data_IF_890412798008
#
_entry.id   IF_890412798008
#
_cell.length_a   1.000
_cell.length_b   1.000
_cell.length_c   1.000
_cell.angle_alpha   90.00
_cell.angle_beta   90.00
_cell.angle_gamma   90.00
#
_symmetry.space_group_name_H-M   'P 1'
#
loop_
_entity.id
_entity.type
_entity.pdbx_description
1 polymer ?
#
# COMPACT_ATOMS: atom_id res chain seq x y z
N UNK A 1 12.91 37.04 21.70
CA UNK A 1 12.60 35.10 21.44
C UNK A 1 11.13 35.06 20.78
N UNK A 2 11.13 34.84 19.49
CA UNK A 2 10.37 34.24 18.71
C UNK A 2 9.99 33.35 19.20
N UNK A 3 8.41 32.55 19.44
CA UNK A 3 8.01 31.31 20.45
C UNK A 3 8.05 30.64 18.70
N UNK A 4 8.85 29.56 18.98
CA UNK A 4 9.12 28.36 17.78
C UNK A 4 8.02 27.76 17.91
N UNK A 5 6.79 28.36 17.26
CA UNK A 5 5.88 27.74 17.01
C UNK A 5 5.92 25.98 16.02
N UNK A 6 5.63 24.75 17.15
CA UNK A 6 5.89 23.75 16.30
C UNK A 6 3.99 23.20 15.79
N UNK A 7 4.23 22.99 14.83
CA UNK A 7 2.84 22.69 14.36
C UNK A 7 2.70 21.38 13.97
N UNK A 8 1.46 21.01 14.74
CA UNK A 8 0.99 19.62 15.07
C UNK A 8 0.14 19.31 14.31
N UNK A 9 0.11 18.39 13.26
CA UNK A 9 -0.51 17.89 12.28
C UNK A 9 -0.57 16.60 12.64
N UNK A 10 -1.93 16.38 11.58
CA UNK A 10 -2.11 14.80 11.91
C UNK A 10 -1.91 14.01 10.60
N UNK A 11 -1.79 12.80 10.46
CA UNK A 11 -1.71 12.04 9.16
C UNK A 11 -3.01 11.39 9.17
N UNK A 12 -4.09 10.75 7.70
CA UNK A 12 -4.59 9.39 7.98
C UNK A 12 -4.32 8.89 6.73
N UNK A 13 -3.62 7.57 7.11
CA UNK A 13 -2.59 7.16 6.01
C UNK A 13 -1.69 6.51 6.20
N UNK A 14 -1.01 5.93 5.99
CA UNK A 14 0.27 5.38 5.51
C UNK A 14 0.93 4.61 4.36
N UNK A 15 0.16 4.51 3.38
CA UNK A 15 0.62 4.16 2.62
C UNK A 15 1.56 4.81 1.12
N UNK A 16 1.84 4.75 0.07
CA UNK A 16 2.70 5.21 -0.88
C UNK A 16 2.56 6.57 -0.93
N UNK A 17 1.44 7.39 -0.83
CA UNK A 17 0.88 8.61 -0.88
C UNK A 17 1.10 9.45 0.97
N UNK A 18 1.52 8.79 1.54
CA UNK A 18 1.75 9.19 2.93
C UNK A 18 2.58 9.06 3.63
N UNK A 19 3.45 8.26 2.72
CA UNK A 19 5.07 7.94 2.27
C UNK A 19 5.72 8.91 1.70
N UNK A 20 5.03 9.39 0.54
CA UNK A 20 5.81 10.93 -0.18
C UNK A 20 5.34 12.29 0.50
N UNK A 21 4.16 12.34 1.48
CA UNK A 21 4.02 13.23 1.68
C UNK A 21 5.03 13.74 3.54
N UNK A 22 5.38 12.85 3.62
CA UNK A 22 6.23 12.69 4.78
C UNK A 22 7.80 12.81 4.43
N UNK A 23 7.96 12.49 3.17
CA UNK A 23 8.97 12.90 2.82
C UNK A 23 9.36 14.41 2.62
N UNK A 24 8.56 14.86 1.63
CA UNK A 24 7.91 16.65 1.38
C UNK A 24 8.44 17.14 2.28
N UNK A 25 7.68 16.65 3.42
CA UNK A 25 7.50 17.58 4.80
C UNK A 25 8.52 17.76 4.87
N UNK A 26 9.90 16.40 5.51
CA UNK A 26 10.69 16.59 5.52
C UNK A 26 12.15 17.53 5.13
N UNK A 27 11.82 17.39 3.87
CA UNK A 27 12.63 18.18 2.99
C UNK A 27 12.17 19.22 3.20
N UNK A 28 10.94 19.90 3.24
CA UNK A 28 10.57 21.29 3.52
C UNK A 28 10.92 22.07 4.42
N UNK A 29 10.50 20.92 5.89
CA UNK A 29 10.99 21.38 6.99
C UNK A 29 12.45 21.80 7.33
N UNK A 30 13.62 21.07 6.77
CA UNK A 30 14.91 21.27 7.32
C UNK A 30 15.33 22.34 6.08
N UNK A 31 14.46 22.58 5.13
CA UNK A 31 15.22 24.01 4.09
C UNK A 31 14.60 25.52 4.79
N UNK A 32 13.50 25.19 5.62
CA UNK A 32 12.75 26.31 6.29
C UNK A 32 12.84 26.53 7.43
N UNK A 33 13.51 25.61 8.04
CA UNK A 33 13.69 25.66 9.67
C UNK A 33 12.48 25.37 10.59
N UNK A 34 11.11 24.61 9.59
CA UNK A 34 10.01 25.12 10.47
C UNK A 34 10.25 23.54 11.28
N UNK A 35 9.79 23.50 12.26
CA UNK A 35 9.04 22.36 12.87
C UNK A 35 8.00 22.25 12.99
N UNK A 36 7.86 20.57 13.00
CA UNK A 36 6.47 19.92 12.56
C UNK A 36 5.91 18.48 13.95
N UNK A 37 5.26 18.51 14.20
CA UNK A 37 4.80 17.14 15.33
C UNK A 37 4.00 16.47 14.27
N UNK A 38 4.60 15.09 13.66
CA UNK A 38 3.16 14.33 12.70
C UNK A 38 2.68 13.23 13.29
N UNK A 39 1.34 13.09 13.68
CA UNK A 39 0.99 12.21 14.46
C UNK A 39 0.46 11.44 12.90
N UNK A 40 0.64 9.80 13.05
CA UNK A 40 0.67 9.14 11.53
C UNK A 40 -0.55 7.74 12.01
N UNK A 41 -2.06 7.54 11.74
CA UNK A 41 -3.31 7.09 11.62
C UNK A 41 -2.93 5.97 10.53
N UNK A 42 -2.45 4.93 10.94
CA UNK A 42 -2.54 3.60 10.00
C UNK A 42 -2.62 2.85 10.25
N UNK A 43 -3.55 1.60 10.27
CA UNK A 43 -3.56 0.43 11.10
C UNK A 43 -3.47 -0.67 10.21
N UNK A 44 -2.23 -0.31 8.72
CA UNK A 44 -2.44 -1.63 8.54
C UNK A 44 -0.70 -2.03 8.38
N UNK A 45 -0.57 -3.26 8.86
CA UNK A 45 0.64 -3.58 8.85
C UNK A 45 1.91 -3.27 8.43
N UNK A 46 2.11 -2.70 6.87
CA UNK A 46 2.95 -2.39 6.38
C UNK A 46 3.48 -0.73 5.59
N UNK A 47 3.70 -0.30 6.88
CA UNK A 47 3.44 0.92 7.04
C UNK A 47 4.44 1.36 5.63
N UNK A 48 4.33 2.69 5.04
CA UNK A 48 4.74 2.84 3.55
C UNK A 48 4.35 2.50 2.21
N UNK A 49 3.86 1.01 2.41
CA UNK A 49 3.90 0.24 1.17
C UNK A 49 2.01 0.19 1.11
N UNK A 50 1.27 0.21 2.13
CA UNK A 50 -0.31 -0.13 2.11
C UNK A 50 -0.18 -1.47 1.66
N UNK A 51 -1.86 -1.49 1.63
CA UNK A 51 -2.09 -2.77 1.40
C UNK A 51 -2.13 -3.14 -0.24
N UNK A 52 -2.11 -1.93 -1.29
CA UNK A 52 -1.40 -2.82 -2.59
C UNK A 52 -0.64 -2.52 -2.87
N UNK A 53 0.45 -2.99 -2.14
CA UNK A 53 1.80 -3.48 -2.42
C UNK A 53 2.38 -3.87 -1.44
N UNK A 54 1.78 -4.57 -0.52
CA UNK A 54 2.25 -5.60 0.62
C UNK A 54 3.52 -6.48 0.00
N UNK A 55 4.28 -5.97 1.48
CA UNK A 55 5.30 -7.04 0.74
C UNK A 55 5.39 -8.42 0.93
N UNK A 56 3.89 -9.16 2.22
CA UNK A 56 3.92 -10.18 2.10
C UNK A 56 2.66 -11.12 1.24
N UNK A 57 2.28 -9.84 0.12
CA UNK A 57 1.55 -10.91 -1.01
C UNK A 57 2.20 -12.00 -2.12
N UNK A 58 1.67 -12.02 -2.88
CA UNK A 58 1.86 -12.72 -3.77
C UNK A 58 3.01 -12.47 -4.71
N UNK A 59 4.05 -12.87 -5.21
CA UNK A 59 5.02 -12.12 -5.76
C UNK A 59 4.42 -12.74 -7.82
N UNK A 60 3.40 -13.27 -7.45
CA UNK A 60 2.75 -13.43 -9.19
C UNK A 60 1.47 -12.00 -9.53
N UNK A 61 1.58 -11.24 -8.65
CA UNK A 61 1.21 -10.04 -8.70
C UNK A 61 2.01 -9.11 -9.05
N UNK A 62 2.71 -8.57 -10.62
CA UNK A 62 3.01 -7.92 -10.70
C UNK A 62 2.73 -6.02 -11.14
N UNK A 63 3.71 -5.78 -11.41
CA UNK A 63 2.95 -4.07 -11.08
C UNK A 63 2.75 -4.10 -12.79
N UNK A 64 2.02 -2.77 -13.13
CA UNK A 64 1.47 -2.94 -14.67
C UNK A 64 2.01 -1.89 -15.35
N UNK A 65 3.50 -1.74 -15.04
CA UNK A 65 4.61 -1.00 -16.25
C UNK A 65 5.83 -2.06 -16.24
N UNK A 66 6.79 -2.00 -16.77
CA UNK A 66 7.53 -2.55 -17.11
C UNK A 66 8.92 -1.83 -15.86
N UNK A 67 10.37 -2.50 -15.61
CA UNK A 67 11.27 -1.97 -15.05
C UNK A 67 11.87 -0.10 -15.30
N UNK A 68 11.79 -0.53 -16.65
CA UNK A 68 12.34 0.78 -17.37
C UNK A 68 11.35 1.98 -17.04
N UNK A 69 10.39 2.00 -16.97
CA UNK A 69 9.63 2.98 -17.11
C UNK A 69 8.72 3.55 -15.17
N UNK A 70 9.87 2.80 -14.22
CA UNK A 70 9.67 2.53 -13.34
C UNK A 70 10.77 3.78 -12.42
N UNK A 71 9.80 5.39 -12.37
CA UNK A 71 10.85 6.03 -11.76
C UNK A 71 10.67 6.93 -10.86
N UNK A 72 10.70 6.31 -9.66
CA UNK A 72 10.28 5.71 -8.12
C UNK A 72 11.67 5.82 -7.47
N UNK A 73 11.85 7.61 -7.20
CA UNK A 73 13.48 8.15 -6.92
C UNK A 73 13.00 8.74 -5.05
N UNK A 74 13.30 8.24 -4.39
CA UNK A 74 13.54 9.06 -2.96
C UNK A 74 14.26 10.76 -2.78
N UNK A 75 13.76 11.22 -2.11
CA UNK A 75 14.24 12.72 -1.74
C UNK A 75 15.80 12.59 -1.96
N UNK A 76 16.69 13.85 -2.39
CA UNK A 76 17.78 13.57 -2.59
C UNK A 76 18.66 13.90 -0.76
N UNK A 77 20.02 12.68 -0.99
CA UNK A 77 20.43 12.73 0.21
C UNK A 77 19.55 11.81 1.32
N UNK A 78 18.27 11.74 1.25
CA UNK A 78 17.99 10.08 1.97
C UNK A 78 18.70 8.95 2.49
N UNK A 79 20.01 8.84 1.57
CA UNK A 79 20.28 7.59 2.13
C UNK A 79 20.39 6.45 1.33
N UNK A 80 19.49 6.03 0.32
CA UNK A 80 18.33 5.05 -0.12
C UNK A 80 18.28 5.44 -1.52
N UNK A 81 18.84 4.46 -3.00
CA UNK A 81 18.92 4.47 -3.64
C UNK A 81 17.54 4.50 -4.41
N UNK A 82 17.36 4.83 -5.42
CA UNK A 82 16.36 4.71 -6.97
C UNK A 82 15.61 3.11 -6.54
N UNK A 83 13.94 2.59 -7.15
CA UNK A 83 14.04 1.40 -7.11
C UNK A 83 14.91 0.66 -7.76
N UNK A 84 15.04 1.06 -8.93
CA UNK A 84 15.64 -0.01 -10.03
C UNK A 84 17.12 -0.32 -9.61
N UNK A 85 18.10 0.60 -9.07
CA UNK A 85 19.11 0.49 -8.22
C UNK A 85 19.26 0.12 -6.90
N UNK A 86 18.32 -0.26 -6.05
CA UNK A 86 17.60 -0.76 -5.03
C UNK A 86 17.79 -2.27 -4.92
N UNK A 87 16.93 -2.60 -5.84
CA UNK A 87 15.95 -4.19 -5.80
C UNK A 87 17.08 -5.21 -6.34
N UNK A 88 17.52 -6.12 -5.70
CA UNK A 88 17.98 -7.23 -5.98
C UNK A 88 17.64 -8.65 -5.57
N UNK A 89 17.97 -9.57 -6.89
CA UNK A 89 18.99 -8.74 -7.86
C UNK A 89 18.23 -8.06 -8.65
N UNK A 90 18.98 -7.49 -9.56
CA UNK A 90 18.67 -6.72 -10.87
C UNK A 90 17.56 -7.56 -11.49
N UNK A 91 15.95 -6.39 -11.85
CA UNK A 91 15.06 -6.76 -12.63
C UNK A 91 15.63 -6.44 -13.96
N UNK A 92 15.27 -6.73 -15.05
CA UNK A 92 15.44 -6.91 -16.79
C UNK A 92 14.61 -5.87 -16.87
N UNK A 93 15.09 -4.31 -17.72
CA UNK A 93 13.96 -3.37 -18.25
C UNK A 93 13.03 -3.80 -18.81
N UNK A 94 12.70 -4.87 -19.22
CA UNK A 94 11.19 -4.83 -20.04
C UNK A 94 10.77 -5.88 -18.80
N UNK A 95 10.95 -6.64 -18.07
CA UNK A 95 10.18 -7.04 -17.17
C UNK A 95 9.14 -5.99 -15.99
N UNK A 96 8.39 -6.98 -15.58
CA UNK A 96 7.16 -5.93 -14.67
C UNK A 96 7.74 -6.72 -13.28
N UNK A 97 8.57 -5.84 -12.94
CA UNK A 97 8.41 -6.20 -11.03
C UNK A 97 6.73 -6.93 -10.28
N UNK A 98 7.55 -7.96 -9.31
CA UNK A 98 6.54 -8.25 -8.20
C UNK A 98 6.28 -6.64 -7.82
N UNK A 99 4.73 -6.68 -6.99
CA UNK A 99 4.22 -5.66 -6.19
C UNK A 99 4.94 -5.62 -4.88
N UNK A 100 5.27 -6.98 -4.43
CA UNK A 100 5.83 -7.19 -2.71
C UNK A 100 6.94 -6.28 -2.93
N UNK A 101 8.26 -6.89 -4.28
CA UNK A 101 9.32 -5.94 -4.54
C UNK A 101 9.13 -4.53 -3.98
N UNK A 102 7.91 -3.57 -4.42
CA UNK A 102 7.85 -2.29 -4.41
C UNK A 102 7.70 -2.03 -3.26
N UNK A 103 6.56 -2.76 -2.32
CA UNK A 103 6.27 -2.86 -1.01
C UNK A 103 7.74 -2.28 0.23
N UNK A 104 8.63 -3.71 -0.27
CA UNK A 104 9.33 -3.60 0.57
C UNK A 104 10.33 -2.23 0.39
N UNK A 105 10.57 -2.37 -1.10
CA UNK A 105 11.48 -0.85 -1.14
C UNK A 105 10.46 0.37 -0.39
N UNK A 106 9.20 0.68 -0.27
CA UNK A 106 8.61 1.64 0.30
C UNK A 106 8.71 1.81 1.48
N UNK A 107 8.97 -0.03 2.24
CA UNK A 107 9.33 0.27 3.76
C UNK A 107 10.34 0.89 3.99
N UNK A 108 11.59 0.21 3.17
CA UNK A 108 13.25 0.41 3.06
C UNK A 108 13.30 1.97 3.35
N UNK A 109 12.57 3.12 2.50
CA UNK A 109 12.67 4.14 2.16
C UNK A 109 11.68 4.89 3.45
N UNK A 110 10.87 4.79 4.05
CA UNK A 110 10.16 4.85 5.31
C UNK A 110 11.40 4.63 6.99
N UNK A 111 11.95 3.72 6.40
CA UNK A 111 12.84 3.35 7.49
C UNK A 111 14.15 4.70 7.05
N UNK A 112 14.14 4.66 6.09
CA UNK A 112 15.38 5.46 5.93
C UNK A 112 15.20 7.68 6.32
N UNK A 113 13.99 7.15 6.34
CA UNK A 113 13.51 8.75 6.64
C UNK A 113 13.71 8.79 8.57
N UNK A 114 12.63 8.02 8.88
CA UNK A 114 13.09 7.84 10.12
C UNK A 114 14.18 8.19 10.70
N UNK A 115 15.15 6.92 10.16
CA UNK A 115 16.54 7.15 10.96
C UNK A 115 17.37 8.81 10.63
N UNK A 116 17.56 8.79 9.48
CA UNK A 116 17.26 10.53 9.30
C UNK A 116 17.15 11.54 10.44
N UNK A 117 15.52 11.45 10.92
CA UNK A 117 14.96 12.07 11.66
C UNK A 117 15.46 11.68 13.39
N UNK A 118 15.80 10.86 13.76
CA UNK A 118 16.52 9.98 14.57
C UNK A 118 17.85 10.75 15.06
N UNK A 119 18.85 10.88 14.43
CA UNK A 119 20.16 11.18 14.24
C UNK A 119 21.01 12.38 14.28
N UNK A 120 19.99 13.56 14.19
CA UNK A 120 20.24 15.04 14.19
C UNK A 120 19.72 15.69 15.42
N UNK A 121 20.58 16.34 15.93
CA UNK A 121 20.36 17.18 17.20
C UNK A 121 19.51 18.54 16.14
N UNK A 122 18.44 18.67 17.06
CA UNK A 122 17.57 19.82 16.35
C UNK A 122 16.57 19.42 15.19
N UNK A 123 16.24 17.92 15.23
CA UNK A 123 15.04 17.13 14.52
C UNK A 123 14.19 18.45 14.52
N UNK A 124 13.61 18.64 13.01
CA UNK A 124 12.81 19.53 12.57
C UNK A 124 11.16 19.02 12.10
N UNK A 125 10.96 17.35 12.03
CA UNK A 125 10.10 16.73 12.20
C UNK A 125 9.96 15.86 12.49
N UNK A 126 9.38 15.51 13.65
CA UNK A 126 9.20 14.10 14.54
C UNK A 126 7.36 13.68 14.09
N UNK A 127 8.05 12.27 14.33
CA UNK A 127 6.90 11.31 13.71
C UNK A 127 6.38 10.05 14.63
N UNK A 128 5.18 10.23 15.09
CA UNK A 128 4.33 9.09 15.91
C UNK A 128 3.11 8.44 14.89
N UNK A 129 3.87 7.27 14.69
CA UNK A 129 2.70 6.25 14.23
C UNK A 129 2.17 5.67 15.27
N UNK A 130 0.78 5.63 14.81
CA UNK A 130 -0.24 5.37 16.19
C UNK A 130 -0.99 4.25 15.09
N UNK A 131 -0.87 2.92 15.17
CA UNK A 131 -1.51 1.55 14.20
C UNK A 131 -2.87 1.74 14.88
N UNK A 132 -3.64 2.26 14.36
CA UNK A 132 -4.91 2.56 14.70
C UNK A 132 -6.15 3.31 13.43
N UNK A 133 -6.90 3.36 13.23
CA UNK A 133 -7.89 3.23 12.40
C UNK A 133 -8.74 4.99 13.32
N UNK A 134 -8.85 6.03 12.09
CA UNK A 134 -9.56 6.98 12.72
C UNK A 134 -11.29 6.57 12.18
N UNK A 135 -12.33 6.43 13.23
CA UNK A 135 -13.24 6.77 12.81
C UNK A 135 -14.01 8.33 13.07
N UNK A 136 -13.90 8.97 13.46
CA UNK A 136 -14.66 10.62 13.25
C UNK A 136 -13.75 11.61 13.22
N UNK A 137 -14.27 12.73 12.38
CA UNK A 137 -13.05 14.19 12.49
C UNK A 137 -14.32 15.55 12.83
N UNK A 138 -13.43 15.89 13.55
CA UNK A 138 -14.34 17.73 13.87
C UNK A 138 -13.18 17.99 14.22
N UNK A 139 -14.13 19.66 13.72
CA UNK A 139 -13.01 20.81 13.94
C UNK A 139 -14.02 22.01 15.20
N UNK A 140 -12.82 22.81 15.94
CA UNK A 140 -13.44 22.59 17.07
C UNK A 140 -12.30 24.05 17.31
N UNK A 141 -13.27 25.28 18.03
CA UNK A 141 -11.85 26.59 17.53
C UNK A 141 -10.64 26.48 16.70
N UNK A 142 -10.81 26.62 15.34
CA UNK A 142 -10.23 26.83 14.39
C UNK A 142 -9.29 25.26 14.42
N UNK A 143 -9.58 24.26 15.55
CA UNK A 143 -8.33 23.04 15.68
C UNK A 143 -9.12 21.82 14.74
N UNK A 144 -8.44 20.81 14.63
CA UNK A 144 -8.90 19.30 14.22
C UNK A 144 -8.48 18.62 15.82
N UNK A 145 -9.80 17.85 15.75
CA UNK A 145 -9.45 16.43 16.41
C UNK A 145 -9.87 15.54 15.95
N UNK A 146 -9.23 14.15 16.20
CA UNK A 146 -9.49 12.75 15.27
C UNK A 146 -9.84 12.20 16.52
N UNK A 147 -10.96 11.28 16.26
CA UNK A 147 -11.92 9.89 17.50
C UNK A 147 -10.52 8.49 16.87
N UNK A 148 -9.92 8.16 17.75
CA UNK A 148 -9.27 7.01 17.08
C UNK A 148 -9.14 6.23 18.35
N UNK A 149 -9.77 4.85 18.07
CA UNK A 149 -9.89 3.99 19.40
C UNK A 149 -10.69 4.30 20.82
N UNK A 150 -11.68 4.86 20.18
CA UNK A 150 -12.44 5.85 21.71
C UNK A 150 -11.71 7.01 22.16
N UNK A 151 -10.80 7.14 21.44
CA UNK A 151 -10.31 8.41 22.49
C UNK A 151 -9.96 9.52 20.98
N UNK A 152 -10.08 10.71 21.50
CA UNK A 152 -10.08 12.15 20.83
C UNK A 152 -8.55 12.65 21.32
N UNK A 153 -8.00 12.63 20.01
CA UNK A 153 -6.58 13.15 19.52
C UNK A 153 -6.31 14.57 19.08
N UNK A 154 -5.44 15.15 19.78
CA UNK A 154 -5.39 16.65 19.12
C UNK A 154 -5.27 17.72 20.46
N UNK A 155 -5.31 18.87 20.30
CA UNK A 155 -5.61 19.87 18.95
C UNK A 155 -4.60 19.83 17.57
N UNK A 156 -4.76 19.00 16.16
CA UNK A 156 -3.81 19.43 15.32
C UNK A 156 -4.65 21.12 14.66
N UNK A 157 -3.39 21.42 13.74
CA UNK A 157 -3.62 22.65 13.27
C UNK A 157 -3.95 21.85 11.82
N UNK A 158 -3.64 21.16 11.11
CA UNK A 158 -3.71 20.65 9.99
C UNK A 158 -4.20 19.17 9.71
N UNK A 159 -4.79 18.88 9.05
CA UNK A 159 -5.18 17.41 8.72
C UNK A 159 -4.68 16.84 7.20
N UNK A 160 -3.81 16.09 6.85
CA UNK A 160 -3.36 14.99 5.99
C UNK A 160 -4.41 13.80 6.23
N UNK A 161 -5.20 13.91 4.29
CA UNK A 161 -6.00 12.43 4.28
C UNK A 161 -5.47 12.06 3.49
N UNK A 162 -4.42 10.54 3.27
CA UNK A 162 -4.48 9.93 2.37
C UNK A 162 -4.83 8.58 2.53
N UNK A 163 -5.80 8.19 3.11
CA UNK A 163 -6.48 7.01 3.60
C UNK A 163 -6.58 5.79 2.81
N UNK A 164 -6.29 6.26 1.48
CA UNK A 164 -6.29 4.86 0.13
C UNK A 164 -7.71 4.94 -0.58
N UNK A 165 -8.06 3.82 -1.23
CA UNK A 165 -9.64 3.53 -1.29
C UNK A 165 -10.24 2.98 -0.31
N UNK A 166 -11.35 3.43 -0.12
CA UNK A 166 -12.56 3.10 1.04
C UNK A 166 -13.15 1.50 0.77
N UNK A 167 -13.51 1.17 1.51
CA UNK A 167 -14.34 -0.29 1.38
C UNK A 167 -15.66 0.57 0.65
N UNK A 168 -16.19 -0.38 -0.46
CA UNK A 168 -16.84 -0.24 -1.14
C UNK A 168 -18.14 -1.26 -1.01
N UNK A 169 -19.19 -0.50 -0.55
CA UNK A 169 -20.67 -1.87 -0.65
C UNK A 169 -20.54 -2.54 -2.22
N UNK A 170 -21.49 -4.06 -2.05
CA UNK A 170 -21.56 -4.96 -3.13
C UNK A 170 -22.55 -3.68 -4.45
N UNK A 171 -22.39 -3.24 -5.87
CA UNK A 171 -22.86 -3.61 -6.44
C UNK A 171 -24.37 -4.20 -6.50
N UNK A 172 -25.80 -4.00 -7.31
CA UNK A 172 -26.74 -4.94 -7.59
C UNK A 172 -25.78 -6.39 -8.16
N UNK A 173 -25.04 -5.95 -8.86
CA UNK A 173 -25.14 -7.59 -9.61
C UNK A 173 -24.12 -8.53 -8.36
N UNK A 174 -23.48 -7.88 -8.06
CA UNK A 174 -22.45 -8.37 -6.75
C UNK A 174 -23.16 -9.27 -6.12
N UNK A 175 -24.35 -8.41 -5.33
CA UNK A 175 -25.14 -8.51 -4.48
C UNK A 175 -26.18 -9.99 -5.07
N UNK A 176 -26.51 -10.03 -6.48
CA UNK A 176 -27.21 -11.15 -6.71
C UNK A 176 -26.42 -12.32 -6.59
N UNK A 177 -25.29 -11.81 -7.23
CA UNK A 177 -24.56 -13.19 -7.03
C UNK A 177 -23.83 -13.70 -5.47
N UNK A 178 -23.56 -12.92 -4.55
CA UNK A 178 -23.08 -13.48 -3.54
C UNK A 178 -24.30 -14.22 -2.47
N UNK A 179 -26.01 -14.10 -3.08
CA UNK A 179 -27.42 -14.21 -2.85
C UNK A 179 -27.23 -15.64 -3.19
N UNK A 180 -26.98 -15.50 -4.80
CA UNK A 180 -26.78 -16.66 -5.65
C UNK A 180 -26.15 -18.31 -5.01
N UNK A 181 -25.05 -17.64 -4.27
CA UNK A 181 -23.63 -18.44 -4.32
C UNK A 181 -24.38 -19.27 -2.67
N UNK A 182 -24.90 -18.17 -1.63
CA UNK A 182 -25.64 -18.82 -0.72
C UNK A 182 -26.50 -20.15 -0.82
N UNK A 183 -27.20 -20.11 -1.77
CA UNK A 183 -28.34 -21.12 -1.95
C UNK A 183 -27.63 -22.01 -3.26
N UNK A 184 -26.59 -21.80 -3.80
CA UNK A 184 -26.01 -23.00 -4.91
C UNK A 184 -24.85 -23.69 -4.49
N UNK A 185 -24.20 -24.66 -5.74
CA UNK A 185 -22.96 -24.74 -5.39
C UNK A 185 -21.52 -23.76 -5.79
N UNK A 186 -22.27 -22.42 -6.20
CA UNK A 186 -21.21 -21.87 -6.71
C UNK A 186 -20.12 -21.17 -5.42
N UNK A 187 -18.89 -21.19 -5.93
CA UNK A 187 -18.15 -19.90 -5.18
C UNK A 187 -17.61 -18.82 -5.83
N UNK A 188 -18.09 -18.00 -5.28
CA UNK A 188 -17.61 -16.59 -5.09
C UNK A 188 -16.10 -15.66 -4.39
N UNK A 189 -15.44 -15.51 -5.10
CA UNK A 189 -13.86 -15.26 -4.57
C UNK A 189 -13.58 -14.05 -4.53
N UNK A 190 -12.83 -13.39 -4.02
CA UNK A 190 -12.50 -11.56 -4.29
C UNK A 190 -11.11 -12.35 -5.14
N UNK A 191 -10.54 -11.14 -5.95
CA UNK A 191 -9.31 -11.56 -6.54
C UNK A 191 -8.28 -10.88 -5.69
N UNK A 192 -8.31 -10.49 -4.68
CA UNK A 192 -7.49 -9.76 -3.91
C UNK A 192 -8.10 -10.53 -2.07
N UNK A 193 -6.87 -10.58 -1.22
CA UNK A 193 -5.37 -11.27 -1.24
C UNK A 193 -5.42 -12.28 -2.12
N UNK A 194 -4.06 -12.33 -2.91
CA UNK A 194 -3.65 -13.22 -3.79
C UNK A 194 -3.37 -14.39 -3.60
N UNK A 195 -2.96 -14.95 -2.31
CA UNK A 195 -2.51 -15.59 -1.83
C UNK A 195 -4.05 -16.70 -0.99
N UNK A 196 -5.28 -15.79 -0.80
CA UNK A 196 -6.56 -16.28 -0.20
C UNK A 196 -6.90 -16.83 -1.22
N UNK A 197 -7.17 -16.86 -2.98
CA UNK A 197 -7.56 -16.88 -4.12
C UNK A 197 -6.44 -18.09 -4.25
N UNK A 198 -5.30 -18.34 -4.41
CA UNK A 198 -4.47 -19.54 -4.74
C UNK A 198 -4.56 -20.46 -3.62
N UNK A 199 -4.79 -20.61 -2.35
CA UNK A 199 -5.20 -21.05 -1.58
C UNK A 199 -6.85 -21.88 -1.69
N UNK A 200 -7.76 -21.19 -1.71
CA UNK A 200 -9.33 -21.64 -2.31
C UNK A 200 -9.15 -22.19 -3.85
N UNK A 201 -8.13 -22.03 -5.11
CA UNK A 201 -8.42 -22.41 -6.29
C UNK A 201 -7.30 -23.93 -6.19
N UNK A 202 -6.74 -24.27 -5.56
CA UNK A 202 -6.34 -25.63 -5.00
C UNK A 202 -7.93 -26.79 -5.42
N UNK A 203 -8.82 -26.42 -4.97
CA UNK A 203 -9.75 -27.08 -5.25
C UNK A 203 -10.59 -27.21 -6.35
N UNK A 204 -10.47 -26.29 -7.12
CA UNK A 204 -11.25 -25.73 -8.41
C UNK A 204 -10.44 -26.55 -9.79
N UNK A 205 -9.47 -27.74 -10.04
CA UNK A 205 -8.66 -28.21 -10.71
C UNK A 205 -9.79 -29.25 -11.33
N UNK A 206 -10.34 -28.75 -12.73
CA UNK A 206 -11.49 -29.71 -13.99
C UNK A 206 -12.46 -28.25 -13.99
N UNK A 207 -12.74 -27.53 -13.13
CA UNK A 207 -13.95 -27.05 -12.72
C UNK A 207 -13.91 -25.75 -13.55
N UNK A 208 -15.14 -24.95 -14.16
CA UNK A 208 -14.61 -24.09 -14.81
C UNK A 208 -14.99 -22.56 -13.93
N UNK A 209 -14.12 -21.59 -14.29
CA UNK A 209 -14.04 -19.98 -13.62
C UNK A 209 -14.11 -18.99 -14.62
N UNK A 210 -15.35 -17.98 -13.86
CA UNK A 210 -15.55 -17.08 -14.79
C UNK A 210 -14.69 -16.06 -13.86
N UNK A 211 -14.03 -14.83 -14.52
CA UNK A 211 -13.53 -14.24 -14.48
C UNK A 211 -14.31 -12.60 -14.61
N UNK A 212 -14.89 -11.68 -13.11
CA UNK A 212 -15.26 -10.77 -13.82
C UNK A 212 -14.72 -9.49 -14.14
N UNK A 213 -14.70 -8.32 -15.10
CA UNK A 213 -13.88 -8.11 -15.55
C UNK A 213 -12.46 -8.34 -16.53
N UNK A 214 -12.22 -7.82 -17.06
CA UNK A 214 -11.00 -8.01 -18.02
C UNK A 214 -10.14 -6.58 -17.93
N UNK A 215 -9.44 -5.82 -17.28
CA UNK A 215 -8.77 -5.06 -16.67
C UNK A 215 -7.58 -5.66 -15.95
N UNK A 216 -6.74 -4.41 -15.76
CA UNK A 216 -5.30 -5.20 -15.13
C UNK A 216 -5.23 -6.26 -13.89
N UNK A 217 -6.07 -6.33 -13.34
CA UNK A 217 -6.26 -7.06 -12.18
C UNK A 217 -6.59 -8.67 -12.17
N UNK A 218 -7.31 -8.48 -13.93
CA UNK A 218 -7.64 -10.49 -14.28
C UNK A 218 -6.66 -11.01 -14.73
N UNK A 219 -5.28 -10.25 -14.90
CA UNK A 219 -3.45 -10.83 -15.43
C UNK A 219 -3.35 -11.47 -14.04
N UNK A 220 -3.45 -10.41 -13.09
CA UNK A 220 -2.87 -11.10 -11.76
C UNK A 220 -3.89 -12.31 -11.07
N UNK A 221 -5.35 -12.08 -11.51
CA UNK A 221 -5.80 -13.46 -10.96
C UNK A 221 -5.41 -14.76 -12.34
N UNK A 222 -5.56 -14.46 -13.05
CA UNK A 222 -5.16 -15.55 -14.21
C UNK A 222 -3.40 -16.16 -14.30
N UNK A 223 -2.57 -15.41 -13.50
CA UNK A 223 -1.13 -15.65 -12.96
C UNK A 223 -1.11 -16.37 -11.92
N UNK A 224 -2.10 -15.97 -10.65
CA UNK A 224 -2.47 -17.18 -9.48
C UNK A 224 -3.10 -18.26 -10.16
N UNK A 225 -4.49 -18.44 -10.67
CA UNK A 225 -5.02 -19.59 -11.21
C UNK A 225 -4.25 -20.45 -12.34
N UNK A 226 -3.42 -20.27 -12.54
CA UNK A 226 -2.41 -20.67 -14.02
C UNK A 226 -0.72 -21.64 -13.21
N UNK A 227 -0.10 -20.44 -13.29
CA UNK A 227 1.00 -20.49 -12.67
C UNK A 227 1.17 -20.56 -11.37
N UNK A 228 0.86 -19.74 -10.42
CA UNK A 228 -0.11 -20.03 -9.18
C UNK A 228 -0.36 -21.71 -8.29
N UNK A 229 -0.75 -22.39 -9.50
CA UNK A 229 -1.40 -23.53 -9.49
C UNK A 229 -0.12 -24.81 -10.33
N UNK A 230 0.55 -24.52 -10.46
CA UNK A 230 1.86 -25.40 -10.88
C UNK A 230 2.27 -25.28 -12.37
N UNK A 231 1.20 -24.41 -13.32
CA UNK A 231 1.17 -24.49 -14.70
C UNK A 231 2.22 -23.40 -15.12
N UNK A 232 2.61 -23.65 -16.59
CA UNK A 232 3.81 -23.11 -16.71
C UNK A 232 3.35 -22.15 -18.45
N UNK A 233 4.13 -21.62 -18.95
CA UNK A 233 3.90 -20.22 -20.54
C UNK A 233 5.05 -20.71 -21.04
N UNK A 234 4.59 -20.71 -22.18
CA UNK A 234 6.64 -21.26 -23.12
C UNK A 234 5.89 -20.66 -24.31
N UNK A 235 6.84 -20.79 -25.22
CA UNK A 235 6.38 -20.50 -27.11
C UNK A 235 4.75 -20.87 -27.21
N UNK A 236 4.57 -22.20 -27.15
CA UNK A 236 3.32 -22.61 -27.58
C UNK A 236 2.21 -22.68 -26.76
N UNK A 237 2.07 -21.61 -25.55
CA UNK A 237 1.23 -21.32 -25.02
C UNK A 237 1.47 -21.75 -23.51
N UNK A 238 0.28 -21.89 -22.68
CA UNK A 238 -0.52 -22.14 -21.51
C UNK A 238 -0.40 -24.46 -21.56
N UNK A 239 0.17 -24.11 -20.31
CA UNK A 239 0.51 -26.38 -20.05
C UNK A 239 -0.03 -26.08 -19.00
N UNK A 240 -0.92 -27.12 -18.43
CA UNK A 240 -1.36 -27.01 -17.10
C UNK A 240 -0.48 -27.89 -16.44
N UNK A 241 -0.66 -27.77 -15.02
CA UNK A 241 0.20 -28.98 -14.36
C UNK A 241 -0.60 -30.09 -14.55
N UNK A 242 0.43 -31.29 -14.28
CA UNK A 242 0.21 -32.49 -14.57
C UNK A 242 -0.81 -33.15 -13.27
N UNK A 243 -1.04 -32.44 -12.45
CA UNK A 243 -1.52 -32.64 -11.20
C UNK A 243 -3.25 -32.23 -10.75
#
# INVERSE_FOLDING_TARGET
>A
MLNEQVSRIAMIGLGPRGLGALEALATHSAAKEIKFNVDVFDPYPAPGAGPNFDPEDSPLCLLNIPMRDIQLRPPKGSGISGFADWVAPPIPNDAFPPRPQLGAYLQARLEALLAQQSGQSGQNLTLTHLPASVDQLRQDEGHWHLLSGGIWHGPYAEILMVPGQPKTQPDDQLGDWQTHAKHSRATLAGAYPADKLQASAKHWAGQTVAIRGFALSSFDVIRVLTTGLGGTFGPDGYSPSGQ
#
